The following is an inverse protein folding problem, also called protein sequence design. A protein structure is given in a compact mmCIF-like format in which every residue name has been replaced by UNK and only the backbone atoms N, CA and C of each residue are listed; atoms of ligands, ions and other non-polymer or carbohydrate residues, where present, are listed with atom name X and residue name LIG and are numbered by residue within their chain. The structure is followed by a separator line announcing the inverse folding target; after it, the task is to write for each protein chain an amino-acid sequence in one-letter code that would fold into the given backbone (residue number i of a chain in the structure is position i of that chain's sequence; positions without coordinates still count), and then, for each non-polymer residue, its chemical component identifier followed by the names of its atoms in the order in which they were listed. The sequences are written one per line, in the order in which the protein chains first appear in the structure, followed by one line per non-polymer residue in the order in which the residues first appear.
data_IF_156835050791
#
_entry.id   IF_156835050791
#
_cell.length_a   1.000
_cell.length_b   1.000
_cell.length_c   1.000
_cell.angle_alpha   90.00
_cell.angle_beta   90.00
_cell.angle_gamma   90.00
#
_symmetry.space_group_name_H-M   'P 1'
#
loop_
_entity.id
_entity.type
_entity.pdbx_description
1 polymer ?
#
# COMPACT_ATOMS: atom_id res chain seq x y z
N UNK A 1 1.74 -14.62 20.74
CA UNK A 1 -0.18 -14.72 20.09
C UNK A 1 0.00 -15.85 19.52
N UNK A 2 -0.89 -17.17 19.31
CA UNK A 2 -1.03 -18.09 18.40
C UNK A 2 -1.17 -16.93 17.06
N UNK A 3 -1.67 -16.28 16.59
CA UNK A 3 -1.82 -15.54 15.28
C UNK A 3 -0.51 -14.69 14.49
N UNK A 4 0.81 -14.65 15.40
CA UNK A 4 1.61 -14.51 14.85
C UNK A 4 2.38 -15.38 13.29
N UNK A 5 2.42 -15.19 12.80
CA UNK A 5 2.75 -15.85 11.53
C UNK A 5 4.30 -15.42 10.56
N UNK A 6 4.72 -14.50 10.91
CA UNK A 6 5.98 -13.88 10.37
C UNK A 6 6.68 -12.74 11.74
N UNK A 7 8.04 -12.94 11.74
CA UNK A 7 8.16 -11.90 12.53
C UNK A 7 9.33 -10.94 11.15
N UNK A 8 8.95 -9.73 11.22
CA UNK A 8 9.74 -8.61 10.35
C UNK A 8 10.62 -7.77 10.83
N UNK A 9 11.96 -7.60 10.54
CA UNK A 9 13.30 -7.03 11.30
C UNK A 9 13.70 -5.33 10.77
N UNK A 10 12.59 -5.15 9.69
CA UNK A 10 12.35 -3.77 9.14
C UNK A 10 11.43 -3.56 8.36
N UNK A 11 10.92 -2.09 7.97
CA UNK A 11 10.37 -1.39 6.82
C UNK A 11 11.25 -0.74 6.12
N UNK A 12 11.66 -0.79 4.76
CA UNK A 12 11.66 0.05 3.96
C UNK A 12 13.20 0.50 4.16
N UNK A 13 14.22 -0.31 4.89
CA UNK A 13 15.38 0.16 5.36
C UNK A 13 15.98 -0.12 4.29
N UNK A 14 15.79 -1.57 3.94
CA UNK A 14 16.71 -2.07 2.95
C UNK A 14 17.02 -1.54 1.10
N UNK A 15 15.26 -0.90 0.82
CA UNK A 15 14.84 -0.46 -0.07
C UNK A 15 15.34 1.04 -0.23
N UNK A 16 15.33 1.41 0.85
CA UNK A 16 16.15 2.92 0.71
C UNK A 16 17.54 3.25 0.50
N UNK A 17 18.49 2.17 1.04
CA UNK A 17 19.09 2.16 1.55
C UNK A 17 19.83 1.80 -0.21
N UNK A 18 19.71 0.91 -0.60
CA UNK A 18 19.61 0.30 -1.96
C UNK A 18 19.07 1.61 -2.68
N UNK A 19 18.44 2.09 -2.31
CA UNK A 19 17.67 3.54 -3.93
C UNK A 19 18.63 4.73 -3.67
N UNK A 20 19.41 4.77 -2.31
CA UNK A 20 20.39 6.16 -2.36
C UNK A 20 21.68 5.14 -2.55
N UNK A 21 21.72 4.46 -3.31
CA UNK A 21 23.17 3.45 -4.17
C UNK A 21 24.00 3.00 -2.99
N UNK A 22 23.80 3.02 -1.89
CA UNK A 22 24.61 2.36 -0.98
C UNK A 22 25.03 0.78 -1.22
N UNK A 23 26.35 0.27 -0.96
CA UNK A 23 26.52 -1.07 -1.10
C UNK A 23 25.69 -1.74 -0.28
N UNK A 24 25.53 -2.80 -0.44
CA UNK A 24 24.60 -4.21 -0.21
C UNK A 24 24.80 -4.28 1.23
N UNK A 25 26.20 -4.48 2.01
CA UNK A 25 26.65 -4.69 2.86
C UNK A 25 26.00 -3.69 3.95
N UNK A 26 25.90 -2.58 3.87
CA UNK A 26 25.74 -1.06 4.31
C UNK A 26 24.53 -1.16 4.97
N UNK A 27 23.20 -1.48 3.24
CA UNK A 27 21.34 -1.55 3.69
C UNK A 27 20.92 -2.77 4.20
N UNK A 28 21.66 -4.05 4.40
CA UNK A 28 21.54 -5.61 4.88
C UNK A 28 22.01 -5.24 6.06
N UNK A 29 22.85 -4.52 6.82
CA UNK A 29 23.24 -4.61 8.30
C UNK A 29 23.33 -5.66 8.92
N UNK A 30 23.92 -5.72 10.25
CA UNK A 30 24.31 -6.58 11.09
C UNK A 30 22.54 -6.71 12.11
N UNK A 31 22.10 -5.52 12.38
CA UNK A 31 20.68 -5.75 13.33
C UNK A 31 19.94 -6.32 12.52
N UNK A 32 19.80 -6.44 11.21
CA UNK A 32 18.34 -7.47 10.60
C UNK A 32 19.22 -8.20 9.99
N UNK A 33 19.89 -8.46 9.74
CA UNK A 33 20.61 -9.60 9.55
C UNK A 33 21.27 -10.89 10.57
N UNK A 34 21.59 -10.25 11.46
CA UNK A 34 22.29 -10.89 12.39
C UNK A 34 21.57 -10.65 14.16
N UNK A 35 21.42 -9.66 14.70
CA UNK A 35 20.71 -9.68 15.47
C UNK A 35 20.00 -9.89 16.24
N UNK A 36 18.82 -9.59 15.31
CA UNK A 36 17.35 -9.43 15.17
C UNK A 36 16.94 -10.87 14.94
N UNK A 37 17.45 -11.38 13.78
CA UNK A 37 17.28 -13.21 13.84
C UNK A 37 17.74 -13.94 14.84
N UNK A 38 18.25 -13.82 15.33
CA UNK A 38 18.96 -14.52 16.52
C UNK A 38 17.93 -14.15 17.96
N UNK A 39 17.31 -13.03 18.24
CA UNK A 39 16.56 -13.10 19.17
C UNK A 39 15.66 -13.59 18.89
N UNK A 40 14.58 -13.33 17.46
CA UNK A 40 13.67 -14.15 17.26
C UNK A 40 13.39 -14.95 17.64
N UNK A 41 14.58 -16.07 16.61
CA UNK A 41 14.73 -17.48 17.07
C UNK A 41 14.87 -17.99 18.69
N UNK A 42 15.59 -17.21 19.39
CA UNK A 42 15.20 -17.42 20.67
C UNK A 42 13.81 -17.60 21.49
N UNK A 43 13.86 -16.27 21.16
CA UNK A 43 12.05 -15.89 21.83
C UNK A 43 11.04 -16.74 20.98
N UNK A 44 11.03 -16.90 19.45
CA UNK A 44 10.07 -17.88 18.90
C UNK A 44 10.91 -18.50 17.47
N UNK A 45 11.21 -19.65 18.19
CA UNK A 45 11.78 -20.35 17.30
C UNK A 45 10.43 -21.10 16.75
N UNK A 46 10.07 -20.96 16.39
CA UNK A 46 8.26 -21.46 15.73
C UNK A 46 7.75 -20.55 14.41
N UNK A 47 8.36 -19.36 14.67
CA UNK A 47 7.68 -18.48 13.94
C UNK A 47 8.86 -17.77 12.83
N UNK A 48 8.83 -17.77 11.50
CA UNK A 48 9.95 -17.51 10.26
C UNK A 48 10.22 -16.12 10.99
N UNK A 49 11.29 -15.94 9.97
CA UNK A 49 11.69 -14.13 10.31
C UNK A 49 12.17 -13.70 9.20
N UNK A 50 11.99 -12.84 8.44
CA UNK A 50 12.12 -11.99 7.32
C UNK A 50 12.57 -10.99 7.56
N UNK A 51 14.20 -10.56 7.34
CA UNK A 51 14.90 -9.07 7.29
C UNK A 51 14.69 -7.74 6.89
N UNK A 52 13.66 -7.63 5.92
CA UNK A 52 12.92 -6.51 6.28
C UNK A 52 12.11 -6.84 4.90
N UNK A 53 10.88 -5.47 4.84
CA UNK A 53 10.10 -5.69 3.83
C UNK A 53 10.05 -3.87 3.35
N UNK A 54 9.98 -4.04 2.28
CA UNK A 54 10.16 -4.97 1.04
C UNK A 54 11.69 -5.65 1.55
N UNK A 55 11.79 -6.92 0.51
CA UNK A 55 13.30 -7.78 0.63
C UNK A 55 12.74 -9.22 -0.35
N UNK A 56 13.98 -9.45 -1.05
CA UNK A 56 14.15 -10.81 -1.72
C UNK A 56 14.35 -10.72 -2.88
N UNK A 57 14.75 -9.60 -3.78
CA UNK A 57 14.94 -9.59 -4.79
C UNK A 57 16.05 -9.18 -5.35
N UNK A 58 16.97 -9.25 -6.17
CA UNK A 58 17.92 -8.52 -6.62
C UNK A 58 17.81 -7.11 -6.39
N UNK A 59 17.40 -6.72 -6.40
CA UNK A 59 16.67 -5.25 -5.34
C UNK A 59 15.89 -5.48 -4.18
N UNK A 60 15.77 -4.64 -3.91
CA UNK A 60 14.91 -4.74 -2.25
C UNK A 60 13.66 -3.98 -3.06
N UNK A 61 13.54 -3.66 -4.11
CA UNK A 61 12.11 -2.86 -4.19
C UNK A 61 11.70 -3.47 -5.34
N UNK A 62 11.78 -5.00 -6.19
CA UNK A 62 11.50 -5.42 -7.43
C UNK A 62 10.14 -6.34 -7.14
N UNK A 63 9.08 -6.10 -7.76
CA UNK A 63 7.88 -5.89 -7.22
C UNK A 63 7.51 -7.77 -7.20
N UNK A 64 8.51 -8.31 -8.44
CA UNK A 64 8.18 -9.92 -8.66
C UNK A 64 9.04 -10.62 -8.32
N UNK A 65 10.00 -10.49 -7.13
CA UNK A 65 10.53 -11.22 -6.27
C UNK A 65 10.09 -11.11 -4.70
N UNK A 66 10.10 -12.17 -3.96
CA UNK A 66 9.95 -11.64 -2.65
C UNK A 66 8.95 -11.30 -1.88
N UNK A 67 9.31 -9.48 -1.06
CA UNK A 67 7.94 -9.49 -0.66
C UNK A 67 8.34 -7.70 -1.11
N UNK A 68 7.38 -7.63 -1.94
CA UNK A 68 7.04 -6.23 -2.01
C UNK A 68 6.52 -5.21 -1.67
N UNK A 69 6.72 -3.68 -1.75
CA UNK A 69 5.58 -2.66 -1.34
C UNK A 69 5.43 -2.54 -2.84
N UNK A 70 3.93 -2.85 -3.33
CA UNK A 70 3.66 -2.75 -4.29
C UNK A 70 2.56 -1.19 -4.54
N UNK A 71 2.50 -0.09 -4.87
CA UNK A 71 2.02 1.28 -5.07
C UNK A 71 1.57 1.74 -6.44
N UNK A 72 1.76 0.61 -7.16
CA UNK A 72 1.71 0.86 -8.28
C UNK A 72 0.29 1.03 -9.38
N UNK A 73 -0.94 0.39 -8.78
CA UNK A 73 -2.40 0.72 -9.10
C UNK A 73 -2.63 1.34 -7.35
N UNK A 74 -3.19 2.25 -7.22
CA UNK A 74 -3.31 3.31 -5.90
C UNK A 74 -2.44 3.84 -5.56
N UNK A 75 -1.04 4.57 -4.67
CA UNK A 75 -0.56 5.45 -4.65
C UNK A 75 0.08 6.50 -5.69
N UNK A 76 0.48 5.64 -6.77
CA UNK A 76 1.45 6.10 -8.00
C UNK A 76 0.03 6.39 -9.45
N UNK A 77 -1.10 6.07 -9.06
CA UNK A 77 -2.11 6.29 -9.72
C UNK A 77 -1.77 5.18 -11.36
N UNK A 78 -1.43 4.43 -11.25
CA UNK A 78 -1.14 3.24 -12.39
C UNK A 78 -2.53 2.69 -12.76
N UNK A 79 -2.82 2.58 -13.92
CA UNK A 79 -3.80 1.67 -14.61
C UNK A 79 -3.88 0.55 -13.77
N UNK A 80 -5.23 -0.18 -13.70
CA UNK A 80 -5.82 -1.34 -13.02
C UNK A 80 -4.19 -2.40 -13.44
N UNK A 81 -4.42 -2.27 -14.78
CA UNK A 81 -3.47 -3.93 -15.56
C UNK A 81 -2.06 -3.82 -15.31
N UNK A 82 -1.49 -2.61 -14.55
CA UNK A 82 -0.36 -2.75 -13.87
C UNK A 82 0.24 -3.47 -12.70
N UNK A 83 -1.31 -3.93 -12.00
CA UNK A 83 -1.16 -5.25 -11.18
C UNK A 83 -1.06 -6.47 -11.63
N UNK A 84 -1.00 -6.37 -13.17
CA UNK A 84 -0.47 -8.09 -13.68
C UNK A 84 0.90 -7.97 -14.33
N UNK A 85 0.92 -6.78 -14.84
CA UNK A 85 2.58 -6.18 -15.20
C UNK A 85 3.54 -6.36 -14.23
N UNK A 86 3.18 -6.12 -13.17
CA UNK A 86 4.37 -5.95 -12.00
C UNK A 86 4.87 -7.32 -11.11
N UNK A 87 3.32 -8.50 -11.36
CA UNK A 87 3.79 -9.89 -11.58
C UNK A 87 4.58 -10.30 -9.56
N UNK A 88 3.47 -8.92 -8.88
CA UNK A 88 3.92 -9.51 -7.72
C UNK A 88 3.97 -10.74 -6.89
N UNK A 89 4.75 -11.36 -6.09
CA UNK A 89 4.99 -12.28 -5.59
C UNK A 89 4.63 -12.43 -3.75
N UNK A 90 4.78 -11.09 -2.95
CA UNK A 90 3.18 -11.06 -2.23
C UNK A 90 3.97 -9.37 -1.78
N UNK A 91 2.80 -8.97 -2.10
CA UNK A 91 3.19 -7.56 -1.33
C UNK A 91 2.45 -7.64 0.30
N UNK A 92 3.80 -6.70 1.13
CA UNK A 92 3.82 -6.64 2.11
C UNK A 92 3.14 -4.78 2.38
N UNK A 93 3.29 -4.55 1.77
CA UNK A 93 2.35 -3.43 1.27
C UNK A 93 1.47 -2.76 0.34
N UNK A 94 0.37 -2.65 0.29
CA UNK A 94 0.12 -2.09 -1.12
C UNK A 94 -1.21 -1.37 -1.15
N UNK A 95 -1.77 -0.12 -2.30
CA UNK A 95 -2.66 0.40 -2.47
C UNK A 95 -2.61 1.83 -2.23
N UNK A 96 -2.86 2.08 -0.81
CA UNK A 96 -2.55 3.08 0.02
C UNK A 96 -3.91 4.61 -0.72
N UNK A 97 -4.77 3.98 0.02
CA UNK A 97 -6.15 5.61 -0.14
C UNK A 97 -6.43 5.96 0.95
N UNK A 98 -6.96 6.92 0.84
CA UNK A 98 -7.82 7.90 1.56
C UNK A 98 -9.27 7.36 1.52
N UNK A 99 -9.32 6.46 2.74
CA UNK A 99 -11.02 6.06 3.25
C UNK A 99 -12.02 7.00 3.96
N UNK A 100 -13.29 7.08 3.22
CA UNK A 100 -13.86 7.10 3.46
C UNK A 100 -14.79 7.12 4.29
N UNK A 101 -14.80 7.78 5.74
CA UNK A 101 -15.72 6.70 6.38
C UNK A 101 -16.94 6.38 6.46
N UNK A 102 -18.02 5.26 6.93
CA UNK A 102 -19.08 5.17 7.17
C UNK A 102 -20.31 6.33 7.60
N UNK A 103 -21.11 6.26 7.09
CA UNK A 103 -22.41 7.12 7.95
C UNK A 103 -22.08 7.26 9.15
N UNK A 104 -22.08 8.28 10.23
CA UNK A 104 -22.18 7.92 11.73
C UNK A 104 -20.90 7.70 12.43
N UNK A 105 -19.61 6.61 11.77
CA UNK A 105 -18.44 6.35 12.13
C UNK A 105 -17.61 7.21 12.64
N UNK A 106 -17.79 8.53 12.38
CA UNK A 106 -17.28 10.09 13.30
C UNK A 106 -18.06 10.80 13.06
N UNK A 107 -17.88 11.37 14.58
CA UNK A 107 -19.12 12.11 14.97
C UNK A 107 -18.99 13.58 14.70
N UNK A 108 -17.79 13.99 13.94
CA UNK A 108 -17.50 15.77 13.66
C UNK A 108 -16.45 15.49 12.30
N UNK A 109 -16.91 15.24 11.10
CA UNK A 109 -15.91 14.84 10.28
C UNK A 109 -16.62 16.30 9.13
N UNK A 110 -15.45 17.21 8.85
CA UNK A 110 -15.80 18.74 8.44
C UNK A 110 -16.57 18.06 6.85
N UNK A 111 -17.06 18.31 6.43
CA UNK A 111 -17.95 18.90 5.09
C UNK A 111 -16.98 18.33 4.17
N UNK A 112 -16.56 17.45 3.09
CA UNK A 112 -15.78 17.66 2.08
C UNK A 112 -15.71 18.30 1.29
N UNK A 113 -16.45 19.81 0.83
CA UNK A 113 -16.55 20.69 0.29
C UNK A 113 -15.63 21.85 1.58
N UNK A 114 -14.94 21.69 2.98
CA UNK A 114 -14.84 22.18 3.66
C UNK A 114 -13.62 23.00 3.38
N UNK A 115 -12.59 24.23 3.64
CA UNK A 115 -10.79 23.58 2.87
C UNK A 115 -10.07 22.66 4.39
N UNK A 116 -10.63 22.72 5.35
CA UNK A 116 -9.93 21.84 6.59
C UNK A 116 -9.79 20.09 6.18
N UNK A 117 -11.11 19.76 5.29
CA UNK A 117 -11.35 18.15 4.83
C UNK A 117 -10.09 17.40 4.70
N UNK A 118 -9.34 18.33 3.94
CA UNK A 118 -8.15 17.14 3.37
C UNK A 118 -7.15 17.50 4.94
N UNK A 119 -6.96 17.98 5.95
CA UNK A 119 -6.63 18.83 6.98
C UNK A 119 -5.96 16.96 7.53
N UNK A 120 -4.55 16.56 7.56
CA UNK A 120 -4.11 15.17 7.67
C UNK A 120 -4.02 14.20 6.83
N UNK A 121 -4.82 14.34 5.76
CA UNK A 121 -4.78 13.42 4.10
C UNK A 121 -2.85 13.07 4.25
N UNK A 122 -2.87 11.78 4.49
CA UNK A 122 -1.28 11.64 4.09
C UNK A 122 -1.23 11.95 2.86
N UNK A 123 0.25 11.92 2.04
CA UNK A 123 0.67 11.92 1.15
C UNK A 123 2.64 11.20 0.97
N UNK A 124 2.63 10.60 -0.30
CA UNK A 124 4.18 9.84 -0.06
C UNK A 124 4.88 11.34 -0.24
N UNK A 125 6.37 11.66 -0.14
CA UNK A 125 6.97 13.17 0.17
C UNK A 125 7.55 13.43 -1.03
N UNK A 126 7.65 12.49 -2.17
CA UNK A 126 8.06 12.93 -3.38
C UNK A 126 6.74 12.92 -4.50
N UNK A 127 6.09 12.74 -4.13
CA UNK A 127 4.83 13.22 -5.05
C UNK A 127 3.82 14.94 -5.07
N UNK A 128 3.05 15.05 -5.72
CA UNK A 128 2.04 16.50 -5.85
C UNK A 128 1.10 16.32 -5.68
N UNK A 129 0.53 14.97 -4.55
CA UNK A 129 -0.83 14.20 -4.89
C UNK A 129 -0.97 13.89 -2.86
N UNK A 130 -2.05 13.85 -2.70
CA UNK A 130 -2.36 13.02 -1.50
C UNK A 130 -3.27 11.75 -1.69
N UNK A 131 -3.45 11.03 -0.77
CA UNK A 131 -4.14 9.93 -0.86
C UNK A 131 -5.45 10.05 -1.39
N UNK A 132 -6.25 11.13 -1.26
CA UNK A 132 -7.51 11.59 -1.23
C UNK A 132 -7.61 11.67 -2.80
N UNK A 133 -6.12 12.90 -3.09
CA UNK A 133 -6.11 12.75 -4.82
C UNK A 133 -5.96 11.58 -5.30
N UNK A 134 -5.32 10.35 -5.00
CA UNK A 134 -4.85 8.78 -5.31
C UNK A 134 -6.43 8.55 -5.53
N UNK A 135 -7.50 8.43 -5.05
CA UNK A 135 -9.04 7.78 -4.84
C UNK A 135 -9.71 8.32 -5.55
N UNK A 136 -9.75 9.91 -5.90
CA UNK A 136 -10.31 10.76 -6.87
C UNK A 136 -9.55 10.83 -8.36
N UNK A 137 -8.84 10.15 -8.53
CA UNK A 137 -8.03 9.86 -9.65
C UNK A 137 -8.91 8.56 -10.26
N UNK A 138 -9.17 7.72 -9.56
CA UNK A 138 -9.93 6.21 -9.62
C UNK A 138 -11.45 6.38 -9.80
N UNK A 139 -11.94 7.08 -9.55
CA UNK A 139 -13.39 7.95 -9.23
C UNK A 139 -13.56 8.31 -10.65
N UNK A 140 -12.34 9.35 -11.35
CA UNK A 140 -12.84 9.69 -12.82
C UNK A 140 -12.05 8.57 -13.59
N UNK A 141 -11.34 7.61 -13.34
CA UNK A 141 -10.99 6.63 -14.27
C UNK A 141 -11.91 5.15 -14.35
N UNK A 142 -12.58 5.21 -13.35
CA UNK A 142 -14.05 4.36 -13.15
C UNK A 142 -15.23 4.69 -13.98
N UNK A 143 -15.34 6.05 -13.48
CA UNK A 143 -16.85 6.76 -13.93
C UNK A 143 -16.71 7.43 -14.70
N UNK A 144 -16.14 8.27 -15.37
CA UNK A 144 -15.94 9.16 -16.11
C UNK A 144 -16.75 10.55 -15.29
N UNK A 145 -16.25 10.71 -14.27
CA UNK A 145 -17.17 11.96 -13.75
C UNK A 145 -16.13 12.64 -12.72
N UNK A 146 -16.04 14.23 -12.95
CA UNK A 146 -14.31 14.50 -12.23
C UNK A 146 -15.72 15.33 -10.48
N UNK A 147 -14.76 14.24 -9.76
CA UNK A 147 -14.47 14.44 -8.33
C UNK A 147 -15.17 15.59 -7.90
N UNK A 148 -14.24 16.96 -8.74
CA UNK A 148 -14.55 18.19 -8.13
C UNK A 148 -15.63 18.71 -8.02
N UNK A 149 -16.39 18.52 -9.07
CA UNK A 149 -18.16 18.72 -9.93
C UNK A 149 -18.91 17.77 -8.55
N UNK A 150 -18.44 16.94 -8.36
CA UNK A 150 -19.29 15.90 -6.99
C UNK A 150 -19.19 16.73 -5.45
N UNK A 151 -17.96 17.25 -5.23
CA UNK A 151 -17.29 16.94 -3.93
C UNK A 151 -18.20 18.55 -3.72
N UNK A 152 -18.67 19.83 -4.59
CA UNK A 152 -19.03 20.64 -4.51
C UNK A 152 -20.65 20.98 -4.81
N UNK A 153 -21.18 20.01 -6.12
CA UNK A 153 -22.54 20.30 -6.74
C UNK A 153 -23.41 18.96 -5.56
N UNK A 154 -22.66 17.62 -5.35
CA UNK A 154 -23.49 16.86 -5.03
C UNK A 154 -22.39 15.66 -3.68
N UNK A 155 -21.92 16.50 -2.59
CA UNK A 155 -21.18 15.73 -1.87
C UNK A 155 -21.72 14.17 -1.32
N UNK A 156 -23.11 14.30 -1.25
CA UNK A 156 -23.26 12.98 -1.25
C UNK A 156 -22.61 11.79 -1.87
N UNK A 157 -22.94 12.29 -3.32
CA UNK A 157 -22.26 11.35 -4.20
C UNK A 157 -20.45 11.75 -4.29
N UNK A 158 -20.27 12.33 -4.19
CA UNK A 158 -18.86 12.04 -3.74
C UNK A 158 -18.13 10.96 -2.95
N UNK A 159 -19.33 11.12 -1.97
CA UNK A 159 -18.29 10.29 -1.06
C UNK A 159 -18.54 8.67 -1.13
N UNK A 160 -19.51 8.42 -1.41
CA UNK A 160 -20.42 7.45 -2.12
C UNK A 160 -19.34 6.59 -3.47
N UNK A 161 -19.17 7.80 -4.57
CA UNK A 161 -18.02 7.20 -5.47
C UNK A 161 -16.80 7.01 -4.66
N UNK A 162 -16.28 7.81 -3.75
CA UNK A 162 -15.10 7.64 -3.23
C UNK A 162 -14.90 6.18 -2.37
N UNK A 163 -16.26 5.76 -1.64
CA UNK A 163 -16.02 4.74 -0.84
C UNK A 163 -16.23 3.09 -2.35
N UNK A 164 -17.03 3.68 -3.33
CA UNK A 164 -17.16 2.52 -4.33
C UNK A 164 -15.50 2.74 -5.13
N UNK A 165 -14.98 3.53 -5.68
CA UNK A 165 -13.81 3.11 -6.22
C UNK A 165 -12.85 2.36 -5.48
N UNK A 166 -12.61 2.66 -4.45
CA UNK A 166 -11.59 1.80 -3.60
C UNK A 166 -11.70 0.99 -3.25
N UNK A 167 -13.49 0.82 -3.33
CA UNK A 167 -13.80 -1.55 -3.19
C UNK A 167 -12.93 -2.16 -4.65
N UNK A 168 -13.67 -0.81 -5.80
CA UNK A 168 -13.41 -1.70 -7.26
C UNK A 168 -12.18 -1.81 -7.54
N UNK A 169 -11.28 -0.79 -7.09
CA UNK A 169 -9.54 -0.68 -7.19
C UNK A 169 -8.80 -2.22 -6.60
N UNK A 170 -9.31 -2.18 -5.19
CA UNK A 170 -8.94 -3.22 -4.46
C UNK A 170 -9.05 -4.73 -5.14
N UNK A 171 -10.37 -4.42 -4.87
CA UNK A 171 -11.40 -5.67 -6.07
C UNK A 171 -10.30 -6.21 -6.98
N UNK A 172 -10.15 -5.09 -7.98
CA UNK A 172 -9.41 -5.62 -9.21
C UNK A 172 -8.23 -6.11 -9.23
N UNK A 173 -7.45 -5.41 -8.28
CA UNK A 173 -6.52 -5.60 -7.98
C UNK A 173 -5.92 -7.09 -7.90
N UNK A 174 -6.78 -7.27 -6.32
CA UNK A 174 -6.83 -8.91 -5.67
C UNK A 174 -7.43 -10.10 -6.71
N UNK A 175 -7.89 -9.59 -7.64
CA UNK A 175 -8.84 -10.68 -8.18
C UNK A 175 -7.67 -10.59 -9.60
N UNK A 176 -7.26 -9.51 -9.75
CA UNK A 176 -5.12 -10.22 -10.88
C UNK A 176 -4.62 -11.07 -9.91
N UNK A 177 -4.46 -10.41 -8.67
CA UNK A 177 -3.23 -11.74 -8.23
C UNK A 177 -3.61 -12.78 -7.35
N UNK A 178 -4.96 -13.50 -7.82
CA UNK A 178 -5.43 -14.26 -7.24
C UNK A 178 -6.24 -15.44 -8.31
N UNK A 179 -6.19 -14.88 -9.72
CA UNK A 179 -6.26 -15.37 -10.67
C UNK A 179 -5.60 -16.92 -11.05
N UNK A 180 -5.92 -17.67 -12.02
CA UNK A 180 -5.00 -19.12 -12.08
C UNK A 180 -3.60 -18.32 -12.44
N UNK A 181 -2.78 -19.05 -12.39
CA UNK A 181 -1.29 -18.48 -13.00
C UNK A 181 -1.04 -17.42 -12.60
N UNK A 182 -1.46 -16.40 -11.46
CA UNK A 182 -0.36 -15.60 -10.53
C UNK A 182 0.40 -16.03 -9.71
N UNK A 183 1.23 -15.33 -9.74
CA UNK A 183 2.35 -15.93 -8.92
C UNK A 183 2.40 -15.42 -7.69
N UNK A 184 1.48 -14.64 -7.07
CA UNK A 184 1.10 -14.25 -5.84
C UNK A 184 1.00 -15.10 -4.57
N UNK A 185 1.37 -14.90 -3.88
CA UNK A 185 0.71 -15.97 -2.60
C UNK A 185 0.17 -15.11 -1.92
N UNK A 186 0.28 -13.56 -1.20
CA UNK A 186 -0.99 -12.97 -0.98
C UNK A 186 -0.50 -11.20 -0.81
N UNK A 187 -1.44 -10.69 -0.18
CA UNK A 187 -0.82 -8.86 -0.11
C UNK A 187 -1.45 -8.25 1.06
N UNK A 188 -0.91 -7.69 1.45
CA UNK A 188 -1.28 -6.51 3.11
C UNK A 188 -1.86 -5.35 2.11
N UNK A 189 -2.98 -4.59 2.69
CA UNK A 189 -3.22 -3.28 2.27
C UNK A 189 -2.79 -2.43 2.87
N UNK A 190 -2.17 -1.44 2.62
CA UNK A 190 -1.46 0.07 3.59
C UNK A 190 -2.29 0.70 3.09
N UNK A 191 -3.14 1.40 3.99
CA UNK A 191 -3.65 1.35 5.55
C UNK A 191 -5.42 0.89 5.40
N UNK A 192 -5.89 0.29 6.47
CA UNK A 192 -7.28 0.22 6.28
C UNK A 192 -8.07 1.29 7.03
#
# INVERSE_FOLDING_TARGET
SPSLAVICGGSEMHQQGAMMGLPEERWRGALTGEILPGAAASARPDVPYVPNSPSGGAMPFSPNAGIAHYYGVGAYRRPLEDARWANVRFAGECLAFSNVAEPGAVSEAEPCHHPDWKRGVPRDRDVGWDFEDVRDHYVRELYGTDPLDLRYGDPASYLDHGRAAVAEVMEATFAEWRRKGSGCGGALVWTF
#
